data_IF_636876223442
#
_entry.id   IF_636876223442
#
_cell.length_a   1.000
_cell.length_b   1.000
_cell.length_c   1.000
_cell.angle_alpha   90.00
_cell.angle_beta   90.00
_cell.angle_gamma   90.00
#
_symmetry.space_group_name_H-M   'P 1'
#
loop_
_entity.id
_entity.type
_entity.pdbx_description
1 polymer ?
#
# COMPACT_ATOMS: atom_id res chain seq x y z
N UNK A 1 -7.19 11.05 -11.36
CA UNK A 1 -6.73 9.93 -10.68
C UNK A 1 -5.57 9.93 -9.87
N UNK A 2 -5.77 9.12 -8.75
CA UNK A 2 -5.12 9.17 -7.56
C UNK A 2 -4.74 7.41 -7.37
N UNK A 3 -3.25 7.30 -7.38
CA UNK A 3 -2.95 5.78 -7.25
C UNK A 3 -1.67 5.95 -5.95
N UNK A 4 -2.12 5.24 -4.82
CA UNK A 4 -1.27 4.63 -3.92
C UNK A 4 0.03 4.14 -3.94
N UNK A 5 1.45 4.45 -3.81
CA UNK A 5 2.41 3.97 -4.58
C UNK A 5 2.52 2.85 -3.33
N UNK A 6 2.37 1.92 -3.08
CA UNK A 6 2.22 1.21 -2.06
C UNK A 6 3.47 -0.32 -1.96
N UNK A 7 4.55 0.47 -0.74
CA UNK A 7 5.65 -0.72 -0.84
C UNK A 7 5.46 -1.95 0.01
N UNK A 8 3.95 -2.15 0.41
CA UNK A 8 3.76 -2.89 1.78
C UNK A 8 4.84 -2.48 2.86
N UNK A 9 5.20 -1.16 3.40
CA UNK A 9 6.10 -1.24 4.90
C UNK A 9 5.11 -0.53 5.24
N UNK A 10 5.95 0.27 6.45
CA UNK A 10 4.64 0.21 7.40
C UNK A 10 3.64 1.71 7.18
N UNK A 11 4.57 2.74 6.58
CA UNK A 11 4.18 4.18 6.14
C UNK A 11 3.10 3.82 4.83
N UNK A 12 3.22 3.21 3.67
CA UNK A 12 2.39 2.86 2.98
C UNK A 12 1.40 2.26 3.43
N UNK A 13 1.33 0.84 4.59
CA UNK A 13 0.68 0.42 5.03
C UNK A 13 -0.59 1.33 5.65
N UNK A 14 0.28 2.31 6.57
CA UNK A 14 -1.01 3.41 7.23
C UNK A 14 -1.60 4.56 6.22
N UNK A 15 -1.26 4.63 5.34
CA UNK A 15 -1.84 5.75 4.56
C UNK A 15 -2.90 4.53 3.59
N UNK A 16 -2.75 3.15 3.67
CA UNK A 16 -3.42 2.28 3.05
C UNK A 16 -4.79 2.41 4.01
N UNK A 17 -4.73 2.56 5.46
CA UNK A 17 -5.50 2.13 6.23
C UNK A 17 -6.37 3.43 6.27
N UNK A 18 -5.42 4.47 6.46
CA UNK A 18 -6.38 5.76 6.89
C UNK A 18 -7.11 6.11 5.55
N UNK A 19 -6.62 5.81 4.27
CA UNK A 19 -8.07 5.58 2.83
C UNK A 19 -9.34 4.56 3.12
N UNK A 20 -9.15 3.73 3.68
CA UNK A 20 -9.67 2.34 4.11
C UNK A 20 -10.85 3.42 5.25
N UNK A 21 -10.18 4.24 6.02
CA UNK A 21 -10.97 4.48 7.68
C UNK A 21 -11.91 6.03 7.10
N UNK A 22 -11.56 6.04 5.97
CA UNK A 22 -12.13 8.00 5.31
C UNK A 22 -11.11 8.84 5.61
N UNK A 23 -10.38 8.49 6.77
CA UNK A 23 -9.38 9.49 6.99
C UNK A 23 -8.40 10.75 5.84
N UNK A 24 -8.53 9.95 4.25
CA UNK A 24 -7.12 10.17 3.66
C UNK A 24 -9.07 10.29 2.33
N UNK A 25 -8.72 10.56 1.09
CA UNK A 25 -9.57 10.63 -0.51
C UNK A 25 -9.12 9.23 -0.41
N UNK A 26 -10.28 8.32 -1.05
CA UNK A 26 -9.78 7.78 -1.88
C UNK A 26 -9.04 7.80 -3.02
N UNK A 27 -8.48 6.22 -3.46
CA UNK A 27 -7.65 6.13 -4.56
C UNK A 27 -8.33 5.61 -5.83
N UNK A 28 -8.20 5.34 -6.75
CA UNK A 28 -8.82 4.54 -7.94
C UNK A 28 -7.44 2.97 -7.92
N UNK A 29 -6.15 3.32 -7.01
CA UNK A 29 -5.33 1.60 -6.93
C UNK A 29 -4.88 1.98 -6.56
N UNK A 30 -4.12 1.03 -5.87
CA UNK A 30 -2.72 0.76 -5.31
C UNK A 30 -1.81 0.08 -6.25
N UNK A 31 -0.61 0.84 -6.58
CA UNK A 31 0.66 -0.12 -7.21
C UNK A 31 1.40 -0.60 -6.37
N UNK A 32 2.31 -1.73 -6.42
CA UNK A 32 3.13 -2.31 -5.59
C UNK A 32 4.30 -2.90 -6.62
N UNK A 33 5.35 -2.32 -6.85
CA UNK A 33 6.70 -2.37 -7.62
C UNK A 33 7.51 -3.79 -7.24
N UNK A 34 7.18 -4.62 -7.59
CA UNK A 34 7.70 -5.94 -7.21
C UNK A 34 8.98 -5.90 -7.78
N UNK A 35 10.33 -6.23 -6.60
CA UNK A 35 11.28 -6.81 -7.20
C UNK A 35 11.64 -8.00 -7.29
N UNK A 36 10.94 -8.75 -7.04
CA UNK A 36 11.45 -10.46 -6.32
C UNK A 36 12.32 -10.51 -5.50
N UNK A 37 12.55 -9.34 -4.16
CA UNK A 37 13.88 -9.43 -3.48
C UNK A 37 12.94 -9.17 -2.45
N UNK A 38 11.55 -8.85 -1.43
CA UNK A 38 11.44 -8.48 -0.46
C UNK A 38 11.32 -9.62 0.27
N UNK A 39 11.30 -9.38 1.85
CA UNK A 39 11.24 -10.30 2.88
C UNK A 39 9.64 -11.08 2.80
N UNK A 40 9.68 -11.95 3.14
CA UNK A 40 8.51 -13.15 2.72
C UNK A 40 7.34 -12.80 3.54
N UNK A 41 7.31 -11.90 4.65
CA UNK A 41 6.41 -11.16 5.25
C UNK A 41 5.62 -10.68 4.69
N UNK A 42 6.15 -9.80 3.85
CA UNK A 42 5.92 -8.42 2.96
C UNK A 42 4.77 -9.00 1.68
N UNK A 43 5.67 -10.23 0.97
CA UNK A 43 4.15 -10.87 0.21
C UNK A 43 3.14 -11.60 1.48
N UNK A 44 3.33 -12.00 2.17
CA UNK A 44 2.39 -12.58 3.47
C UNK A 44 1.00 -11.68 3.73
N UNK A 45 1.19 -10.08 3.56
CA UNK A 45 0.57 -9.18 4.02
C UNK A 45 -0.23 -8.16 2.14
N UNK A 46 0.67 -8.36 1.99
CA UNK A 46 0.14 -8.16 0.67
C UNK A 46 -1.29 -8.45 -0.18
#
# INVERSE_FOLDING_TARGET
>A
MRVLSLGAGVQSSTVALMIEYGELPMVDCAIFADTQNEPKYVYEWL
#
